data_IF_007243261702
#
_entry.id   IF_007243261702
#
_cell.length_a   1.000
_cell.length_b   1.000
_cell.length_c   1.000
_cell.angle_alpha   90.00
_cell.angle_beta   90.00
_cell.angle_gamma   90.00
#
_symmetry.space_group_name_H-M   'P 1'
#
loop_
_entity.id
_entity.type
_entity.pdbx_description
1 polymer ?
#
# COMPACT_ATOMS: atom_id res chain seq x y z
N UNK A 1 17.21 4.90 -11.60
CA UNK A 1 18.89 5.26 -10.82
C UNK A 1 18.40 5.87 -9.40
N UNK A 2 18.65 5.60 -8.34
CA UNK A 2 17.97 6.31 -6.92
C UNK A 2 18.89 7.11 -6.66
N UNK A 3 18.51 8.81 -6.73
CA UNK A 3 19.39 9.56 -6.43
C UNK A 3 19.39 9.89 -4.83
N UNK A 4 20.94 9.43 -3.80
CA UNK A 4 20.35 10.13 -2.55
C UNK A 4 21.58 11.46 -2.44
N UNK A 5 20.69 12.22 -1.74
CA UNK A 5 21.75 13.84 -1.92
C UNK A 5 21.28 14.36 -0.26
N UNK A 6 22.12 14.53 0.19
CA UNK A 6 22.47 15.08 1.04
C UNK A 6 21.39 17.03 1.12
N UNK A 7 20.68 16.75 2.35
CA UNK A 7 19.81 17.79 1.95
C UNK A 7 20.59 19.29 3.32
N UNK A 8 20.14 18.94 4.68
CA UNK A 8 20.51 19.48 5.32
C UNK A 8 20.78 19.25 7.04
N UNK A 9 21.66 19.92 7.53
CA UNK A 9 21.70 19.57 9.13
C UNK A 9 21.73 20.24 9.75
N UNK A 10 21.06 19.86 10.80
CA UNK A 10 20.27 21.10 12.00
C UNK A 10 20.69 20.35 13.39
N UNK A 11 21.38 21.37 13.99
CA UNK A 11 21.72 20.58 15.62
C UNK A 11 20.69 21.47 16.18
N UNK A 12 20.19 20.64 17.72
CA UNK A 12 19.19 21.18 18.22
C UNK A 12 19.96 21.14 19.92
N UNK A 13 20.07 22.12 20.14
CA UNK A 13 20.63 22.13 21.65
C UNK A 13 19.45 21.14 22.86
N UNK A 14 18.28 21.27 22.50
CA UNK A 14 17.19 20.43 23.00
C UNK A 14 16.24 19.77 22.27
N UNK A 15 16.50 18.61 21.30
CA UNK A 15 15.92 17.78 20.29
C UNK A 15 14.33 17.88 20.69
N UNK A 16 13.47 18.80 20.94
CA UNK A 16 11.76 18.30 21.57
C UNK A 16 11.66 18.13 20.02
N UNK A 17 10.47 17.20 19.53
CA UNK A 17 9.31 16.36 18.62
C UNK A 17 8.88 17.91 18.02
N UNK A 18 8.42 18.56 18.58
CA UNK A 18 7.20 19.90 18.10
C UNK A 18 8.57 20.83 17.48
N UNK A 19 9.89 21.42 17.97
CA UNK A 19 11.08 21.65 17.01
C UNK A 19 11.40 21.13 15.69
N UNK A 20 11.70 20.07 15.77
CA UNK A 20 12.08 18.72 14.67
C UNK A 20 11.09 18.91 13.77
N UNK A 21 9.84 18.70 13.98
CA UNK A 21 9.01 18.57 13.01
C UNK A 21 8.32 20.24 12.54
N UNK A 22 8.24 21.23 13.08
CA UNK A 22 8.21 22.16 12.58
C UNK A 22 9.78 22.66 11.71
N UNK A 23 10.96 21.77 12.04
CA UNK A 23 12.00 22.71 11.04
C UNK A 23 11.89 21.89 9.49
N UNK A 24 11.66 20.28 10.14
CA UNK A 24 11.46 19.23 8.75
C UNK A 24 10.38 20.13 7.78
N UNK A 25 9.42 20.01 8.01
CA UNK A 25 8.24 20.48 7.56
C UNK A 25 8.37 21.89 6.84
N UNK A 26 9.43 23.38 7.37
CA UNK A 26 9.65 24.27 6.70
C UNK A 26 10.59 24.15 5.99
N UNK A 27 11.81 22.79 6.20
CA UNK A 27 12.50 22.72 4.72
C UNK A 27 11.96 22.21 3.85
N UNK A 28 10.99 21.11 4.19
CA UNK A 28 10.12 20.36 2.82
C UNK A 28 9.93 21.73 2.05
N UNK A 29 9.24 22.37 2.74
CA UNK A 29 7.97 23.57 2.06
C UNK A 29 8.85 24.58 1.53
N UNK A 30 10.26 24.97 2.16
CA UNK A 30 11.23 26.25 1.27
C UNK A 30 11.86 25.39 0.14
N UNK A 31 11.93 24.21 -0.37
CA UNK A 31 12.08 23.26 -0.96
C UNK A 31 11.22 22.61 -2.00
N UNK A 32 10.06 23.59 -2.10
CA UNK A 32 8.67 23.16 -2.39
C UNK A 32 8.56 21.46 -3.22
N UNK A 33 8.65 20.90 -2.02
CA UNK A 33 9.12 19.18 -1.96
C UNK A 33 7.31 18.73 -2.02
N UNK A 34 6.80 18.08 -2.99
CA UNK A 34 5.53 18.23 -2.64
C UNK A 34 5.50 17.06 -1.46
N UNK A 35 4.59 17.22 -0.81
CA UNK A 35 4.54 16.33 0.66
C UNK A 35 3.57 15.21 0.05
N UNK A 36 2.50 15.52 -1.11
CA UNK A 36 1.96 14.09 -1.10
C UNK A 36 2.72 12.79 -1.55
N UNK A 37 3.88 12.97 -2.67
CA UNK A 37 4.30 12.37 -2.92
C UNK A 37 5.79 11.65 -2.03
N UNK A 38 5.86 11.88 -0.48
CA UNK A 38 6.57 11.33 0.40
C UNK A 38 6.00 10.34 1.08
N UNK A 39 6.81 9.06 0.39
CA UNK A 39 6.07 7.71 0.54
C UNK A 39 6.79 7.39 2.10
N UNK A 40 7.78 7.54 2.30
CA UNK A 40 8.10 7.21 4.16
C UNK A 40 9.21 8.36 4.84
N UNK A 41 8.82 8.57 5.73
CA UNK A 41 10.21 9.07 7.19
C UNK A 41 10.43 8.17 7.90
N UNK A 42 11.77 7.80 7.76
CA UNK A 42 12.43 6.92 9.02
C UNK A 42 12.68 8.07 10.08
N UNK A 43 12.37 7.60 11.25
CA UNK A 43 12.87 8.63 12.19
C UNK A 43 13.19 7.59 13.51
N UNK A 44 14.37 7.71 14.15
CA UNK A 44 14.44 6.94 15.43
C UNK A 44 13.78 8.04 16.35
N UNK A 45 13.29 7.62 17.62
CA UNK A 45 12.56 7.75 18.44
C UNK A 45 11.62 8.25 18.53
N UNK A 46 10.45 7.56 19.85
CA UNK A 46 9.31 7.17 19.78
C UNK A 46 8.53 8.89 19.60
N UNK A 47 8.95 9.86 20.58
CA UNK A 47 8.40 10.88 20.44
C UNK A 47 8.60 11.84 19.31
N UNK A 48 9.37 11.76 18.50
CA UNK A 48 9.51 12.41 17.14
C UNK A 48 8.94 11.57 16.20
N UNK A 49 8.85 10.33 16.41
CA UNK A 49 7.71 9.63 15.73
C UNK A 49 6.52 9.95 15.29
N UNK A 50 5.98 10.35 16.43
CA UNK A 50 4.69 10.39 16.87
C UNK A 50 4.09 12.12 16.14
N UNK A 51 5.30 12.84 16.31
CA UNK A 51 4.80 13.97 15.81
C UNK A 51 5.25 14.33 14.66
N UNK A 52 6.13 13.52 13.80
CA UNK A 52 6.58 13.93 12.09
C UNK A 52 5.09 12.86 11.22
N UNK A 53 4.85 12.12 11.81
CA UNK A 53 4.57 10.87 11.29
C UNK A 53 2.70 10.93 11.38
N UNK A 54 2.34 11.99 12.49
CA UNK A 54 0.93 12.16 12.58
C UNK A 54 0.01 13.16 11.53
N UNK A 55 0.91 13.85 10.44
CA UNK A 55 0.39 14.44 9.34
C UNK A 55 0.28 13.94 7.98
N UNK A 56 1.37 12.41 8.01
CA UNK A 56 1.84 11.97 6.94
C UNK A 56 0.95 10.51 6.71
N UNK A 57 0.43 9.80 8.17
CA UNK A 57 0.08 8.70 8.40
C UNK A 57 -1.61 8.70 8.44
N UNK A 58 -1.90 9.62 7.39
CA UNK A 58 -3.65 9.53 7.11
C UNK A 58 -4.29 8.32 6.55
N UNK A 59 -3.20 7.62 5.66
CA UNK A 59 -3.52 6.43 4.80
C UNK A 59 -3.86 4.97 5.62
N UNK A 60 -3.60 4.95 7.39
CA UNK A 60 -3.58 3.69 7.82
C UNK A 60 -4.79 3.24 8.67
N UNK A 61 -5.81 2.56 7.97
CA UNK A 61 -6.70 2.14 8.83
C UNK A 61 -6.55 1.31 9.64
N UNK A 62 -5.91 0.65 10.33
CA UNK A 62 -5.72 0.13 11.77
C UNK A 62 -5.45 0.70 13.17
N UNK A 63 -4.77 1.49 13.09
CA UNK A 63 -4.43 3.43 13.77
C UNK A 63 -5.50 3.45 14.62
N UNK A 64 -6.71 3.81 13.68
CA UNK A 64 -7.97 4.71 13.94
C UNK A 64 -8.39 3.25 14.69
N UNK A 65 -9.04 2.10 14.21
CA UNK A 65 -9.22 0.74 14.52
C UNK A 65 -9.07 0.54 16.07
N UNK A 66 -8.01 0.61 16.41
CA UNK A 66 -6.91 0.32 17.38
C UNK A 66 -7.83 0.98 18.65
N UNK A 67 -7.41 2.42 18.17
CA UNK A 67 -8.35 3.53 19.27
C UNK A 67 -9.19 3.83 19.37
N UNK A 68 -9.67 3.26 18.44
CA UNK A 68 -11.73 3.56 18.29
C UNK A 68 -12.21 2.23 19.19
N UNK A 69 -11.95 1.52 19.37
CA UNK A 69 -11.82 0.11 20.21
C UNK A 69 -11.32 0.11 21.29
N UNK A 70 -9.96 0.43 21.85
CA UNK A 70 -9.45 0.41 23.12
C UNK A 70 -9.92 0.87 24.37
N UNK A 71 -10.86 2.03 24.08
CA UNK A 71 -11.24 3.00 25.19
C UNK A 71 -12.97 2.70 25.39
N UNK A 72 -13.32 1.44 24.49
CA UNK A 72 -14.64 1.25 25.25
C UNK A 72 -15.04 -0.23 24.50
N UNK A 73 -15.35 -0.76 26.00
CA UNK A 73 -15.64 -2.34 25.84
C UNK A 73 -17.05 -2.82 25.30
N UNK A 74 -17.96 -1.75 25.27
CA UNK A 74 -19.07 -2.06 24.97
C UNK A 74 -18.95 -2.12 23.22
N UNK A 75 -17.98 -1.25 22.31
CA UNK A 75 -17.96 -1.20 20.91
C UNK A 75 -17.09 -2.49 20.66
N UNK A 76 -16.39 -2.99 21.69
CA UNK A 76 -15.97 -4.28 21.22
C UNK A 76 -16.78 -5.64 21.14
N UNK A 77 -17.52 -5.30 22.08
CA UNK A 77 -18.32 -6.74 22.34
C UNK A 77 -19.46 -6.48 21.41
N UNK A 78 -19.81 -5.07 20.75
CA UNK A 78 -20.67 -5.11 19.50
C UNK A 78 -20.21 -5.62 18.31
N UNK A 79 -18.60 -5.04 18.13
CA UNK A 79 -18.34 -5.59 16.82
C UNK A 79 -17.87 -7.23 17.01
N UNK A 80 -17.68 -7.73 18.33
CA UNK A 80 -17.34 -9.24 18.14
C UNK A 80 -18.70 -9.74 17.85
N UNK A 81 -19.54 -9.23 17.88
CA UNK A 81 -21.26 -9.91 17.76
C UNK A 81 -21.18 -9.94 16.29
N UNK A 82 -20.98 -8.64 15.25
CA UNK A 82 -20.71 -8.35 14.06
C UNK A 82 -19.54 -9.07 13.37
N UNK A 83 -18.65 -9.79 13.91
CA UNK A 83 -17.92 -11.17 13.37
C UNK A 83 -18.50 -12.43 13.58
N UNK A 84 -19.51 -12.75 14.28
CA UNK A 84 -19.87 -14.00 14.82
C UNK A 84 -20.85 -13.95 13.40
N UNK A 85 -21.51 -12.64 13.63
CA UNK A 85 -22.92 -12.68 12.46
C UNK A 85 -21.97 -13.02 10.90
N UNK A 86 -21.18 -12.43 10.90
CA UNK A 86 -20.26 -13.12 9.55
C UNK A 86 -19.50 -14.09 9.10
N UNK A 87 -19.47 -14.68 10.27
CA UNK A 87 -18.49 -16.08 10.42
C UNK A 87 -17.31 -15.84 10.17
N UNK A 88 -16.28 -14.71 11.08
CA UNK A 88 -15.58 -13.66 10.68
C UNK A 88 -14.58 -14.76 12.20
N UNK A 89 -13.46 -14.66 11.75
CA UNK A 89 -12.28 -15.09 13.34
C UNK A 89 -12.19 -13.59 14.20
N UNK A 90 -12.35 -14.23 15.23
CA UNK A 90 -12.24 -13.20 15.93
C UNK A 90 -10.69 -12.57 16.16
N UNK A 91 -10.74 -11.22 15.80
CA UNK A 91 -9.47 -10.93 16.16
C UNK A 91 -9.31 -9.30 16.84
N UNK A 92 -8.43 -9.56 17.52
CA UNK A 92 -8.44 -7.83 17.95
C UNK A 92 -7.46 -7.30 17.02
N UNK A 93 -7.79 -5.24 16.89
CA UNK A 93 -6.98 -4.82 16.19
C UNK A 93 -5.80 -4.56 17.21
N UNK A 94 -4.50 -4.67 16.62
CA UNK A 94 -2.90 -4.23 16.99
C UNK A 94 -2.42 -2.90 17.03
N UNK A 95 -1.75 -2.49 17.74
CA UNK A 95 -1.04 -1.28 17.08
C UNK A 95 0.04 -1.27 16.95
N UNK A 96 0.57 -1.07 15.62
CA UNK A 96 2.01 -0.98 14.86
C UNK A 96 2.91 -0.13 15.87
N UNK A 97 4.30 -1.00 15.79
CA UNK A 97 5.42 -0.35 16.25
C UNK A 97 5.94 0.40 15.46
N UNK A 98 6.05 1.68 15.69
CA UNK A 98 6.45 2.62 14.47
C UNK A 98 7.86 2.68 13.71
N UNK A 99 8.53 2.19 14.38
CA UNK A 99 9.73 1.15 14.03
C UNK A 99 10.27 0.13 13.55
N UNK A 100 8.80 -0.54 13.23
CA UNK A 100 8.87 -1.90 12.29
C UNK A 100 7.66 -2.22 11.47
N UNK A 101 8.35 -2.39 10.14
CA UNK A 101 7.89 -2.72 9.10
C UNK A 101 6.76 -4.22 9.29
N UNK A 102 8.26 -4.67 9.72
CA UNK A 102 7.66 -6.45 10.20
C UNK A 102 5.80 -6.35 11.55
N UNK A 103 5.49 -5.20 11.95
CA UNK A 103 4.29 -5.27 12.14
C UNK A 103 3.11 -4.93 11.39
N UNK A 104 3.59 -3.95 10.12
CA UNK A 104 2.56 -3.88 9.12
C UNK A 104 2.42 -4.94 8.72
N UNK A 105 2.60 -5.95 8.23
CA UNK A 105 2.51 -6.96 7.52
C UNK A 105 1.22 -7.86 8.08
N UNK A 106 1.10 -8.06 9.89
CA UNK A 106 0.25 -8.60 10.27
C UNK A 106 -1.33 -7.35 10.42
N UNK A 107 -0.96 -6.37 10.03
CA UNK A 107 -1.83 -5.58 10.22
C UNK A 107 -2.92 -5.40 8.86
N UNK A 108 -1.96 -5.39 7.79
CA UNK A 108 -2.71 -5.38 6.43
C UNK A 108 -3.46 -6.72 6.32
N UNK A 109 -2.62 -7.94 6.80
CA UNK A 109 -3.31 -9.26 6.92
C UNK A 109 -5.03 -9.26 7.70
N UNK A 110 -4.98 -8.79 8.89
CA UNK A 110 -6.01 -8.38 9.93
C UNK A 110 -6.96 -7.57 9.14
N UNK A 111 -6.83 -6.05 9.03
CA UNK A 111 -7.29 -5.08 8.04
C UNK A 111 -7.94 -5.65 6.64
N UNK A 112 -7.76 -6.78 5.94
CA UNK A 112 -7.93 -7.32 4.79
C UNK A 112 -9.03 -8.27 5.21
N UNK A 113 -8.98 -9.34 6.08
CA UNK A 113 -9.88 -10.44 6.72
C UNK A 113 -11.20 -9.58 7.17
N UNK A 114 -11.05 -8.40 7.81
CA UNK A 114 -12.21 -7.96 8.60
C UNK A 114 -12.73 -6.82 8.16
N UNK A 115 -12.74 -6.70 6.47
CA UNK A 115 -13.28 -5.68 5.82
C UNK A 115 -14.48 -5.24 5.68
N UNK A 116 -15.11 -7.20 5.55
CA UNK A 116 -16.64 -6.88 5.69
C UNK A 116 -16.95 -6.98 7.23
N UNK A 117 -16.25 -7.21 7.93
CA UNK A 117 -17.01 -6.98 9.10
C UNK A 117 -16.86 -5.60 10.02
N UNK A 118 -15.62 -4.66 9.09
CA UNK A 118 -16.15 -2.99 9.43
C UNK A 118 -16.74 -2.79 8.52
N UNK A 119 -17.51 -3.02 7.16
CA UNK A 119 -17.76 -2.05 6.89
C UNK A 119 -19.39 -2.66 7.87
N UNK A 120 -19.55 -3.52 7.35
CA UNK A 120 -21.30 -4.47 8.38
C UNK A 120 -21.45 -3.38 9.88
N UNK A 121 -19.86 -2.82 10.58
CA UNK A 121 -20.41 -2.46 11.80
C UNK A 121 -20.46 -0.71 11.63
N UNK A 122 -19.50 -0.46 10.62
CA UNK A 122 -19.04 0.98 11.34
C UNK A 122 -20.59 1.63 10.53
N UNK A 123 -20.66 1.10 9.22
CA UNK A 123 -22.28 1.79 8.16
C UNK A 123 -23.52 1.08 8.45
N UNK A 124 -23.83 0.13 9.06
CA UNK A 124 -24.78 -0.27 9.57
C UNK A 124 -25.36 -0.33 11.18
N UNK A 125 -24.29 -1.20 12.01
CA UNK A 125 -24.51 -1.16 13.27
C UNK A 125 -24.66 -0.17 13.97
N UNK A 126 -23.23 0.95 14.24
CA UNK A 126 -23.09 1.57 14.49
C UNK A 126 -23.61 2.99 14.17
N UNK A 127 -24.00 3.06 12.92
CA UNK A 127 -24.96 4.30 12.30
C UNK A 127 -26.15 4.26 12.68
N UNK A 128 -26.50 2.91 13.40
CA UNK A 128 -28.09 3.28 13.62
C UNK A 128 -28.06 3.12 15.25
N UNK A 129 -26.84 2.81 15.78
CA UNK A 129 -27.07 2.80 17.29
C UNK A 129 -26.46 4.00 17.89
N UNK A 130 -25.88 4.82 17.66
CA UNK A 130 -25.25 6.12 18.11
C UNK A 130 -24.59 7.13 16.95
N UNK A 131 -24.74 8.20 17.67
CA UNK A 131 -23.98 9.59 16.91
C UNK A 131 -22.85 10.01 17.09
N UNK A 132 -22.03 9.08 16.88
CA UNK A 132 -20.83 8.98 16.50
C UNK A 132 -20.42 10.15 15.65
N UNK A 133 -19.34 11.13 15.86
CA UNK A 133 -18.72 12.20 15.28
C UNK A 133 -17.67 12.82 14.99
N UNK A 134 -17.02 11.65 15.72
CA UNK A 134 -15.60 11.83 16.36
C UNK A 134 -14.83 12.41 14.85
N UNK A 135 -13.82 12.77 14.32
CA UNK A 135 -12.98 12.89 13.10
C UNK A 135 -12.15 11.44 12.97
N UNK A 136 -12.18 10.86 14.21
CA UNK A 136 -11.44 9.20 13.45
C UNK A 136 -12.49 8.49 13.24
N UNK A 137 -13.55 8.53 13.67
CA UNK A 137 -14.84 7.73 12.65
C UNK A 137 -15.20 8.35 11.54
N UNK A 138 -15.38 9.69 11.24
CA UNK A 138 -15.03 10.30 9.76
C UNK A 138 -14.15 9.80 9.14
N UNK A 139 -12.57 9.70 9.48
CA UNK A 139 -11.68 8.70 8.80
C UNK A 139 -12.01 7.48 8.27
N UNK A 140 -12.22 6.73 9.23
CA UNK A 140 -12.56 5.25 9.52
C UNK A 140 -13.76 5.37 8.48
N UNK A 141 -14.61 5.44 8.10
CA UNK A 141 -15.83 6.30 6.91
C UNK A 141 -15.30 6.21 5.63
N UNK A 142 -14.48 7.03 5.90
CA UNK A 142 -13.45 7.82 4.22
C UNK A 142 -12.93 6.49 3.50
N UNK A 143 -12.22 5.83 4.41
CA UNK A 143 -11.28 4.58 4.35
C UNK A 143 -12.06 3.69 3.70
N UNK A 144 -13.50 3.20 4.33
CA UNK A 144 -14.41 2.01 4.10
C UNK A 144 -15.06 2.10 2.79
N UNK A 145 -15.48 3.48 2.83
CA UNK A 145 -16.41 3.69 1.49
C UNK A 145 -15.10 3.86 0.25
N UNK A 146 -13.59 4.31 0.54
CA UNK A 146 -12.91 4.55 -0.57
C UNK A 146 -13.07 2.91 -1.28
N UNK A 147 -13.43 2.96 -2.72
CA UNK A 147 -12.69 1.58 -3.39
C UNK A 147 -11.06 1.31 -3.53
N UNK A 148 -10.55 2.61 -3.70
CA UNK A 148 -8.93 2.07 -3.59
C UNK A 148 -8.56 1.63 -2.61
N UNK A 149 -9.02 1.26 -1.17
CA UNK A 149 -8.36 1.45 -0.01
C UNK A 149 -8.12 -0.26 0.17
N UNK A 150 -9.01 -1.12 -0.82
CA UNK A 150 -9.27 -2.44 -0.51
C UNK A 150 -8.52 -2.97 -1.78
N UNK A 151 -7.95 -2.40 -2.26
CA UNK A 151 -6.95 -2.44 -3.57
C UNK A 151 -5.38 -2.06 -3.09
N UNK A 152 -5.21 -1.00 -2.44
CA UNK A 152 -4.17 -1.03 -1.59
C UNK A 152 -3.60 -2.15 -0.45
N UNK A 153 -4.48 -2.40 -0.05
CA UNK A 153 -4.31 -3.07 1.22
C UNK A 153 -4.24 -4.50 0.80
N UNK A 154 -4.30 -4.60 -0.40
CA UNK A 154 -4.14 -6.15 -1.06
C UNK A 154 -2.63 -5.94 -1.88
N UNK A 155 -2.50 -4.78 -2.30
CA UNK A 155 -1.35 -4.69 -2.70
C UNK A 155 -0.32 -4.76 -1.91
N UNK A 156 -0.29 -3.95 -0.67
CA UNK A 156 0.47 -4.35 0.47
C UNK A 156 0.68 -5.92 0.92
N UNK A 157 -0.45 -6.90 0.43
CA UNK A 157 -0.32 -7.89 0.92
C UNK A 157 0.34 -8.40 -0.21
N UNK A 158 0.55 -8.50 -1.72
CA UNK A 158 0.99 -9.00 -2.28
C UNK A 158 2.46 -8.70 -2.66
N UNK A 159 3.20 -7.49 -2.09
CA UNK A 159 4.32 -7.07 -1.94
C UNK A 159 4.97 -7.39 -0.36
N UNK A 160 4.13 -7.78 0.37
CA UNK A 160 4.63 -8.03 1.52
C UNK A 160 5.59 -9.06 1.96
N UNK A 161 6.03 -9.66 1.13
CA UNK A 161 6.44 -11.14 1.28
C UNK A 161 8.12 -10.43 1.20
N UNK A 162 8.27 -9.75 0.11
CA UNK A 162 9.25 -8.84 -0.59
C UNK A 162 9.86 -8.05 0.47
N UNK A 163 9.08 -7.26 1.09
CA UNK A 163 10.14 -6.58 1.85
C UNK A 163 10.22 -7.24 3.25
N UNK A 164 9.42 -7.95 3.77
CA UNK A 164 9.73 -8.91 5.18
C UNK A 164 11.26 -9.59 4.88
N UNK A 165 11.94 -9.94 3.69
CA UNK A 165 12.76 -11.13 3.24
C UNK A 165 14.14 -9.68 3.55
N UNK A 166 13.65 -8.13 2.65
CA UNK A 166 14.87 -7.34 2.89
C UNK A 166 14.72 -6.84 4.35
N UNK A 167 13.65 -6.44 5.20
CA UNK A 167 13.97 -6.13 6.73
C UNK A 167 14.44 -7.29 7.71
N UNK A 168 14.10 -8.17 7.28
CA UNK A 168 15.03 -9.39 8.33
C UNK A 168 16.33 -9.37 7.75
N UNK A 169 16.68 -9.15 6.95
CA UNK A 169 18.21 -9.22 6.41
C UNK A 169 19.08 -7.65 7.21
N UNK A 170 18.08 -6.42 7.48
CA UNK A 170 18.67 -5.12 7.94
C UNK A 170 18.45 -4.74 9.30
N UNK A 171 17.84 -5.66 9.98
CA UNK A 171 17.57 -5.62 11.25
C UNK A 171 17.94 -6.52 12.09
N UNK A 172 19.30 -7.31 11.72
CA UNK A 172 20.55 -7.86 12.37
C UNK A 172 21.36 -6.63 12.96
N UNK A 173 21.70 -6.98 14.53
CA UNK A 173 22.52 -6.54 15.25
C UNK A 173 23.91 -6.72 14.28
N UNK A 174 23.85 -6.27 13.40
CA UNK A 174 25.70 -6.19 12.63
C UNK A 174 25.51 -4.98 11.28
N UNK A 175 26.96 -4.90 11.21
CA UNK A 175 27.56 -3.38 9.41
C UNK A 175 26.88 -4.35 9.01
N UNK A 176 25.17 -3.87 8.38
CA UNK A 176 25.34 -4.49 7.03
C UNK A 176 25.40 -3.17 5.57
N UNK A 177 25.79 -2.34 5.73
CA UNK A 177 26.05 -0.98 5.21
C UNK A 177 26.73 -1.55 3.76
N UNK A 178 27.66 -2.60 3.85
CA UNK A 178 28.45 -3.25 3.17
C UNK A 178 27.66 -4.06 1.64
N UNK A 179 26.74 -4.76 2.23
CA UNK A 179 25.08 -5.32 1.50
C UNK A 179 23.84 -4.43 0.98
N UNK A 180 24.03 -3.34 1.71
CA UNK A 180 22.73 -2.68 1.34
C UNK A 180 22.28 -2.27 0.30
N UNK A 181 23.42 -1.73 -0.83
CA UNK A 181 23.05 -1.61 -1.84
C UNK A 181 22.65 -2.55 -3.07
N UNK A 182 23.33 -3.89 -2.90
CA UNK A 182 22.80 -5.19 -3.80
C UNK A 182 21.66 -5.52 -2.97
N UNK A 183 21.19 -5.62 -1.83
CA UNK A 183 19.66 -6.22 -1.42
C UNK A 183 18.68 -5.13 -1.65
N UNK A 184 19.32 -3.68 -2.10
CA UNK A 184 17.90 -2.96 -2.23
C UNK A 184 17.93 -2.77 -3.50
N UNK A 185 18.64 -3.17 -4.65
CA UNK A 185 18.40 -3.36 -6.10
C UNK A 185 18.21 -4.88 -6.18
N UNK A 186 18.06 -5.89 -6.07
CA UNK A 186 17.22 -7.53 -5.32
C UNK A 186 15.74 -7.15 -5.80
N UNK A 187 15.63 -6.38 -3.84
CA UNK A 187 14.21 -5.86 -3.93
C UNK A 187 13.58 -4.83 -5.09
N UNK A 188 14.45 -4.31 -5.41
CA UNK A 188 13.47 -3.55 -6.80
C UNK A 188 13.61 -4.14 -7.81
N UNK A 189 14.21 -5.16 -8.67
CA UNK A 189 14.33 -6.34 -9.54
C UNK A 189 13.24 -6.73 -9.13
N UNK A 190 13.02 -7.50 -7.88
CA UNK A 190 12.07 -8.57 -7.38
C UNK A 190 10.40 -7.99 -7.44
N UNK A 191 10.34 -6.28 -7.06
CA UNK A 191 9.28 -5.65 -7.18
C UNK A 191 8.49 -5.05 -8.65
N UNK A 192 10.05 -5.05 -9.25
CA UNK A 192 9.10 -4.60 -11.32
C UNK A 192 8.82 -5.75 -11.73
N UNK A 193 9.75 -7.30 -11.22
CA UNK A 193 9.95 -8.51 -12.15
C UNK A 193 8.05 -8.37 -11.80
N UNK A 194 7.22 -8.60 -10.63
CA UNK A 194 5.88 -9.01 -10.62
C UNK A 194 5.12 -8.11 -11.16
N UNK A 195 5.38 -6.84 -11.54
CA UNK A 195 4.24 -5.92 -12.73
C UNK A 195 5.12 -6.23 -14.04
N UNK A 196 5.94 -6.46 -14.27
CA UNK A 196 6.44 -6.75 -15.72
C UNK A 196 6.22 -8.26 -16.15
N UNK A 197 6.01 -9.21 -15.52
CA UNK A 197 5.67 -10.29 -15.38
C UNK A 197 3.97 -10.41 -16.39
N UNK A 198 3.25 -9.83 -15.26
CA UNK A 198 1.84 -9.23 -16.02
C UNK A 198 1.77 -8.56 -17.34
N UNK A 199 2.85 -7.36 -17.91
CA UNK A 199 3.04 -7.02 -19.55
C UNK A 199 3.30 -7.92 -20.10
N UNK A 200 4.39 -8.44 -20.00
CA UNK A 200 4.81 -9.77 -21.01
C UNK A 200 3.98 -10.11 -21.17
N UNK A 201 3.39 -10.89 -20.42
CA UNK A 201 2.43 -11.97 -21.11
C UNK A 201 1.18 -10.96 -21.62
N UNK A 202 0.52 -10.35 -21.42
CA UNK A 202 -0.04 -9.14 -22.48
C UNK A 202 0.51 -8.88 -23.36
N UNK A 203 1.59 -8.74 -23.72
CA UNK A 203 2.62 -8.50 -25.16
C UNK A 203 2.59 -9.57 -25.69
N UNK A 204 2.89 -10.91 -25.01
CA UNK A 204 3.03 -12.12 -26.10
C UNK A 204 1.36 -12.47 -26.36
N UNK A 205 0.40 -11.97 -25.79
CA UNK A 205 -1.02 -12.30 -25.94
C UNK A 205 -1.33 -11.45 -27.73
N UNK A 206 -0.83 -10.61 -27.07
CA UNK A 206 -1.53 -9.55 -28.29
C UNK A 206 -0.50 -9.68 -29.50
N UNK A 207 0.81 -10.38 -29.45
CA UNK A 207 1.89 -10.83 -30.64
C UNK A 207 1.61 -11.63 -31.51
N UNK A 208 0.60 -12.65 -31.16
CA UNK A 208 0.28 -14.01 -31.09
C UNK A 208 -1.11 -13.61 -32.02
N UNK A 209 -2.25 -12.89 -31.39
CA UNK A 209 -3.17 -12.36 -32.16
C UNK A 209 -2.71 -11.58 -33.50
N UNK A 210 -2.08 -10.51 -33.52
CA UNK A 210 -1.63 -9.63 -34.79
C UNK A 210 -0.99 -11.05 -35.77
N UNK A 211 -0.37 -11.78 -34.89
CA UNK A 211 0.36 -12.84 -35.87
C UNK A 211 -0.55 -13.84 -37.08
N UNK A 212 -1.83 -14.05 -36.08
CA UNK A 212 -3.18 -14.55 -36.63
C UNK A 212 -4.16 -13.81 -37.53
N UNK A 213 -3.84 -12.42 -37.24
CA UNK A 213 -4.72 -11.40 -38.15
C UNK A 213 -3.65 -11.40 -39.59
N UNK A 214 -2.56 -10.94 -39.59
CA UNK A 214 -2.10 -11.23 -40.60
C UNK A 214 -2.22 -12.08 -41.57
N UNK A 215 -2.10 -13.08 -40.69
CA UNK A 215 -1.65 -14.37 -41.79
C UNK A 215 -3.52 -14.31 -42.32
N UNK A 216 -4.63 -14.37 -41.70
CA UNK A 216 -5.64 -14.14 -42.46
C UNK A 216 -5.88 -13.01 -43.92
N UNK A 217 -5.16 -12.12 -43.01
CA UNK A 217 -5.40 -11.12 -44.43
C UNK A 217 -4.27 -11.89 -45.47
N UNK A 218 -3.43 -12.26 -45.52
CA UNK A 218 -2.48 -12.56 -46.59
C UNK A 218 -3.06 -14.04 -47.31
N UNK A 219 -4.02 -14.99 -46.83
CA UNK A 219 -4.49 -16.14 -47.31
C UNK A 219 -6.02 -15.45 -48.14
N UNK A 220 -6.54 -14.34 -47.38
CA UNK A 220 -7.74 -13.74 -48.44
C UNK A 220 -7.14 -12.88 -49.92
N UNK A 221 -6.18 -12.35 -49.39
CA UNK A 221 -5.82 -11.41 -50.13
C UNK A 221 -5.00 -12.35 -51.64
N UNK A 222 -4.02 -13.28 -51.23
CA UNK A 222 -3.76 -15.19 -52.38
C UNK A 222 -5.11 -15.52 -53.00
N UNK A 223 -6.39 -15.34 -51.91
CA UNK A 223 -7.39 -16.03 -52.50
C UNK A 223 -8.16 -15.39 -53.91
N UNK A 224 -8.24 -13.61 -53.35
CA UNK A 224 -8.31 -12.66 -54.83
C UNK A 224 -7.40 -12.91 -55.74
N UNK A 225 -6.48 -12.63 -55.66
CA UNK A 225 -5.25 -12.49 -57.14
C UNK A 225 -5.84 -13.91 -57.61
N UNK A 226 -5.45 -15.31 -57.19
CA UNK A 226 -5.88 -16.35 -57.84
C UNK A 226 -7.31 -16.78 -58.53
N UNK A 227 -8.18 -15.83 -57.98
CA UNK A 227 -9.71 -15.48 -58.50
C UNK A 227 -9.57 -14.55 -59.48
N UNK A 228 -8.66 -13.47 -59.52
CA UNK A 228 -8.82 -12.93 -60.95
C UNK A 228 -7.67 -12.96 -62.11
N UNK A 229 -7.14 -14.03 -61.49
CA UNK A 229 -6.20 -14.87 -62.89
C UNK A 229 -6.52 -15.94 -63.53
N UNK A 230 -7.60 -16.22 -62.70
CA UNK A 230 -8.66 -17.73 -63.46
C UNK A 230 -9.32 -16.83 -64.34
N UNK A 231 -9.96 -15.49 -63.56
CA UNK A 231 -10.69 -14.84 -64.70
C UNK A 231 -10.15 -13.94 -65.97
N UNK A 232 -8.76 -14.12 -66.15
CA UNK A 232 -7.93 -13.12 -67.18
C UNK A 232 -7.49 -14.24 -67.74
N UNK A 233 -8.20 -15.80 -67.85
CA UNK A 233 -7.79 -16.73 -68.87
C UNK A 233 -9.08 -17.33 -69.60
N UNK A 234 -9.82 -16.44 -69.81
CA UNK A 234 -11.07 -17.00 -70.07
C UNK A 234 -11.45 -15.98 -71.23
#
# INVERSE_FOLDING_TARGET
>A
MVQVRFLRAVMFDHAYADRVSEELLDTIRNLKLPLHHLLSISCDGPTVNKFIKRPLESAVVEGDLVYFFKLCAARRKDYKEEQVNLELNEVNFVRDVQSRWLTLLPEVDRATSQMSGLRGYFLKTLALRSREKSDRYKRILRLLNDATTEVQLLYLQCVKELYDLFLRAFQVEGPMVHCFYSALVDLVKSLLKRFLEGCLKKLDEAEKELKIQTEKKRKITAGYENATKKLKQR
#
